data_IF_536182460411
#
_entry.id   IF_536182460411
#
_cell.length_a   1.000
_cell.length_b   1.000
_cell.length_c   1.000
_cell.angle_alpha   90.00
_cell.angle_beta   90.00
_cell.angle_gamma   90.00
#
_symmetry.space_group_name_H-M   'P 1'
#
loop_
_entity.id
_entity.type
_entity.pdbx_description
1 polymer ?
#
# COMPACT_ATOMS: atom_id res chain seq x y z
N UNK A 1 -17.79 10.09 -5.02
CA UNK A 1 -17.41 8.83 -5.53
C UNK A 1 -15.86 8.94 -5.26
N UNK A 2 -15.80 7.49 -4.07
CA UNK A 2 -14.73 7.14 -3.78
C UNK A 2 -13.77 6.66 -4.32
N UNK A 3 -12.14 7.38 -4.24
CA UNK A 3 -11.11 6.50 -4.90
C UNK A 3 -11.24 5.03 -3.90
N UNK A 4 -11.52 3.74 -5.40
CA UNK A 4 -11.33 2.03 -4.25
C UNK A 4 -9.76 1.66 -5.43
N UNK A 5 -9.07 1.32 -4.82
CA UNK A 5 -8.22 0.49 -5.21
C UNK A 5 -8.14 -1.04 -4.63
N UNK A 6 -7.29 -1.51 -5.15
CA UNK A 6 -7.00 -3.28 -4.34
C UNK A 6 -6.03 -3.64 -5.35
N UNK A 7 -5.23 -4.68 -4.45
CA UNK A 7 -3.72 -5.40 -4.82
C UNK A 7 -3.48 -5.69 -3.24
N UNK A 8 -1.77 -6.54 -3.71
CA UNK A 8 -1.47 -7.17 -2.83
C UNK A 8 -0.76 -5.79 -2.24
N UNK A 9 -1.25 -5.75 -0.68
CA UNK A 9 -0.28 -3.71 -0.05
C UNK A 9 0.92 -4.86 0.56
N UNK A 10 1.76 -3.66 -0.23
CA UNK A 10 2.97 -3.45 0.40
C UNK A 10 3.41 -2.49 1.51
N UNK A 11 4.69 -2.60 1.88
CA UNK A 11 4.93 -1.18 3.11
C UNK A 11 5.20 -0.08 2.41
N UNK A 12 4.47 0.75 2.73
CA UNK A 12 4.33 2.21 2.27
C UNK A 12 5.76 2.82 2.07
N UNK A 13 5.86 3.35 0.80
CA UNK A 13 6.70 4.03 0.21
C UNK A 13 6.94 5.09 0.44
N UNK A 14 7.99 5.80 1.16
CA UNK A 14 8.32 7.65 1.41
C UNK A 14 9.49 7.75 0.31
N UNK A 15 9.82 9.11 -0.34
CA UNK A 15 10.36 9.62 -0.98
C UNK A 15 10.90 10.73 -0.90
N UNK A 16 11.53 11.71 -1.12
CA UNK A 16 12.31 13.02 -0.93
C UNK A 16 11.78 13.80 -2.50
N UNK A 17 11.01 14.03 -2.56
CA UNK A 17 10.56 15.19 -3.96
C UNK A 17 11.98 16.12 -4.04
N UNK A 18 12.05 16.42 -5.09
CA UNK A 18 13.10 17.65 -5.28
C UNK A 18 13.08 18.88 -4.17
N UNK A 19 11.56 19.05 -4.47
CA UNK A 19 11.48 20.33 -3.69
C UNK A 19 11.57 20.32 -1.86
N UNK A 20 12.11 19.10 -1.81
CA UNK A 20 12.16 18.60 -0.26
C UNK A 20 10.80 18.05 0.64
N UNK A 21 9.75 17.83 -0.32
CA UNK A 21 8.91 17.06 0.61
C UNK A 21 8.68 15.91 0.57
N UNK A 22 8.23 15.10 1.16
CA UNK A 22 8.18 13.71 1.34
C UNK A 22 6.58 13.29 0.46
N UNK A 23 6.96 12.51 -0.33
CA UNK A 23 6.23 11.61 -1.38
C UNK A 23 5.62 10.16 -0.58
N UNK A 24 4.39 10.20 -0.67
CA UNK A 24 3.74 8.86 0.68
C UNK A 24 2.71 8.20 -0.65
N UNK A 25 3.53 6.92 -0.58
CA UNK A 25 3.11 6.19 -2.00
C UNK A 25 2.19 4.40 -1.31
N UNK A 26 1.21 4.26 -1.66
CA UNK A 26 0.83 3.06 -1.29
C UNK A 26 1.20 2.06 -2.08
N UNK A 27 1.76 0.87 -2.45
CA UNK A 27 2.12 0.04 -3.49
C UNK A 27 1.11 -0.90 -3.61
N UNK A 28 0.21 -1.28 -4.55
CA UNK A 28 -0.51 -2.12 -4.62
C UNK A 28 -0.84 -3.10 -5.88
N UNK A 29 0.39 -3.94 -5.69
CA UNK A 29 0.83 -4.96 -6.86
C UNK A 29 1.70 -4.17 -7.66
N UNK A 30 1.35 -3.66 -9.11
CA UNK A 30 2.71 -2.90 -9.90
C UNK A 30 1.82 -1.24 -9.96
N UNK A 31 0.79 -1.00 -9.15
CA UNK A 31 0.43 0.55 -8.92
C UNK A 31 0.94 0.88 -7.60
N UNK A 32 1.38 2.43 -7.43
CA UNK A 32 1.55 3.23 -6.72
C UNK A 32 0.67 4.37 -6.25
N UNK A 33 -0.17 3.68 -5.40
CA UNK A 33 -1.21 4.49 -5.11
C UNK A 33 -0.33 6.01 -4.46
N UNK A 34 -0.94 7.57 -4.93
CA UNK A 34 0.11 8.82 -4.18
C UNK A 34 -1.42 8.90 -3.18
N UNK A 35 -0.99 8.74 -1.86
CA UNK A 35 -1.43 9.27 -0.37
C UNK A 35 -1.56 10.46 0.27
N UNK A 36 -0.47 11.49 -0.33
CA UNK A 36 -0.36 12.57 -0.39
C UNK A 36 -1.78 13.95 -0.30
N UNK A 37 -2.39 13.50 -1.55
CA UNK A 37 -3.61 13.55 -1.88
C UNK A 37 -4.85 13.47 -0.94
N UNK A 38 -4.63 12.60 0.24
CA UNK A 38 -6.07 12.25 1.06
C UNK A 38 -5.31 12.33 2.16
N UNK A 39 -4.17 13.14 2.69
CA UNK A 39 -3.63 13.76 4.32
C UNK A 39 -4.98 14.60 4.74
N UNK A 40 -5.47 14.63 5.87
CA UNK A 40 -5.95 14.91 6.63
C UNK A 40 -8.08 14.39 6.05
N UNK A 41 -7.92 13.63 5.49
CA UNK A 41 -9.04 12.71 5.11
C UNK A 41 -9.02 11.29 5.85
N UNK A 42 -10.05 10.70 6.04
CA UNK A 42 -10.44 9.36 5.88
C UNK A 42 -10.20 8.37 4.98
N UNK A 43 -9.18 7.58 5.33
CA UNK A 43 -9.26 6.85 4.43
C UNK A 43 -9.39 4.74 5.30
N UNK A 44 -10.19 4.02 4.41
CA UNK A 44 -10.56 2.89 5.29
C UNK A 44 -9.32 1.90 4.08
N UNK A 45 -9.06 0.93 5.11
CA UNK A 45 -8.37 -0.20 4.44
C UNK A 45 -9.22 -1.51 4.96
N UNK A 46 -9.36 -2.52 3.67
CA UNK A 46 -10.76 -3.29 3.66
C UNK A 46 -9.53 -4.62 3.28
N UNK A 47 -9.20 -5.77 4.05
CA UNK A 47 -8.67 -7.00 4.08
C UNK A 47 -9.29 -8.09 3.19
N UNK A 48 -9.64 -8.31 2.02
CA UNK A 48 -10.10 -9.61 0.89
C UNK A 48 -9.81 -10.94 1.78
N UNK A 49 -8.74 -11.32 2.62
CA UNK A 49 -9.02 -12.52 2.83
C UNK A 49 -7.52 -13.06 2.16
N UNK A 50 -6.93 -12.72 1.64
CA UNK A 50 -5.52 -13.53 0.50
C UNK A 50 -4.44 -12.74 1.03
N UNK A 51 -3.84 -13.14 1.65
CA UNK A 51 -2.16 -12.93 1.95
C UNK A 51 -1.13 -14.22 0.65
N UNK A 52 -0.21 -13.36 0.60
CA UNK A 52 0.90 -13.91 -0.09
C UNK A 52 2.42 -13.58 0.38
N UNK A 53 3.18 -14.38 0.23
CA UNK A 53 4.56 -13.95 1.26
C UNK A 53 5.29 -13.44 -0.05
N UNK A 54 5.56 -12.11 0.56
CA UNK A 54 6.82 -11.59 -0.40
C UNK A 54 7.56 -11.77 -1.11
N UNK A 55 8.54 -13.12 -0.34
CA UNK A 55 9.39 -13.55 -1.15
C UNK A 55 9.07 -14.75 -2.02
N UNK A 56 7.71 -15.39 -2.03
CA UNK A 56 7.79 -16.57 -2.93
C UNK A 56 6.09 -16.98 -3.45
N UNK A 57 5.60 -15.56 -3.12
CA UNK A 57 4.21 -15.22 -3.80
C UNK A 57 3.19 -16.75 -3.60
N UNK A 58 3.34 -17.48 -2.48
CA UNK A 58 2.53 -18.22 -2.21
C UNK A 58 1.42 -18.10 -1.27
N UNK A 59 0.50 -18.28 -1.27
CA UNK A 59 -0.80 -18.16 -0.39
C UNK A 59 -0.27 -18.41 1.04
N UNK A 60 -0.59 -17.50 1.71
CA UNK A 60 -0.11 -17.98 3.59
C UNK A 60 -1.46 -17.77 3.84
N UNK A 61 -1.55 -18.36 5.18
CA UNK A 61 -2.75 -18.41 6.13
C UNK A 61 -2.15 -16.91 7.19
N UNK A 62 -1.06 -16.89 7.41
CA UNK A 62 -0.10 -15.77 8.37
C UNK A 62 0.12 -14.92 7.15
N UNK A 63 0.27 -13.36 7.83
CA UNK A 63 0.97 -12.40 7.64
C UNK A 63 2.32 -12.38 8.51
N UNK A 64 3.63 -12.00 8.50
CA UNK A 64 4.68 -12.20 8.83
C UNK A 64 5.42 -10.97 8.92
N UNK A 65 4.28 -9.47 8.81
CA UNK A 65 4.56 -8.24 9.48
C UNK A 65 5.73 -7.79 8.21
N UNK A 66 6.88 -8.00 8.18
CA UNK A 66 7.51 -7.61 6.96
C UNK A 66 7.86 -8.50 5.63
N UNK A 67 6.95 -9.78 5.71
CA UNK A 67 6.72 -10.35 4.43
C UNK A 67 6.10 -11.96 5.60
#
# INVERSE_FOLDING_TARGET
MGFKQSGHLLKMEANISPEGYVEYQLPLDEERVPLNQFIGQPISLEHLGDIHCIHCGRRSKKSFSQG
#
